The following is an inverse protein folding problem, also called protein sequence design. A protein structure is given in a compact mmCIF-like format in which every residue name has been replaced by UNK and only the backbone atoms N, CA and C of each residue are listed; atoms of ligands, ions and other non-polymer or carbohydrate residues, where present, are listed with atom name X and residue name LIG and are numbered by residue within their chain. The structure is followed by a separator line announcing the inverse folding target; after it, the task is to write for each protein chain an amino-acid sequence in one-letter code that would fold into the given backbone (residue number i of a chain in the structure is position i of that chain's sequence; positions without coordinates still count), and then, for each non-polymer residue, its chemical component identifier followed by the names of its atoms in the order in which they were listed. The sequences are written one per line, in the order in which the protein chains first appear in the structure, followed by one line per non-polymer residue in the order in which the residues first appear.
data_IF_917318663879
#
_entry.id   IF_917318663879
#
_cell.length_a   1.000
_cell.length_b   1.000
_cell.length_c   1.000
_cell.angle_alpha   90.00
_cell.angle_beta   90.00
_cell.angle_gamma   90.00
#
_symmetry.space_group_name_H-M   'P 1'
#
loop_
_entity.id
_entity.type
_entity.pdbx_description
1 polymer ?
#
# COMPACT_ATOMS: atom_id res chain seq x y z
N UNK A 1 -8.11 34.33 36.67
CA UNK A 1 -7.56 34.47 35.87
C UNK A 1 -7.52 32.95 34.61
N UNK A 2 -8.64 33.72 33.44
CA UNK A 2 -9.34 32.24 32.92
C UNK A 2 -8.31 32.19 31.74
N UNK A 3 -8.07 31.08 31.44
CA UNK A 3 -7.52 30.70 30.63
C UNK A 3 -8.77 30.54 29.18
N UNK A 4 -7.79 31.45 28.48
CA UNK A 4 -8.82 31.90 27.23
C UNK A 4 -8.44 30.47 26.37
N UNK A 5 -9.64 29.48 26.31
CA UNK A 5 -9.58 28.14 25.50
C UNK A 5 -9.71 28.55 23.76
N UNK A 6 -8.46 29.16 23.08
CA UNK A 6 -8.49 29.45 21.86
C UNK A 6 -9.14 28.04 21.09
N UNK A 7 -10.26 28.03 20.72
CA UNK A 7 -10.81 26.87 19.49
C UNK A 7 -9.97 27.52 18.44
N UNK A 8 -9.23 26.30 18.18
CA UNK A 8 -8.31 26.39 17.06
C UNK A 8 -9.81 26.21 15.42
N UNK A 9 -10.31 27.38 15.19
CA UNK A 9 -10.97 26.79 13.88
C UNK A 9 -9.65 26.06 12.80
N UNK A 10 -10.98 24.83 12.88
CA UNK A 10 -10.21 23.62 11.55
C UNK A 10 -10.24 24.33 10.34
N UNK A 11 -9.30 24.88 10.28
CA UNK A 11 -9.42 25.11 8.54
C UNK A 11 -9.71 23.98 7.72
N UNK A 12 -10.99 23.51 7.15
CA UNK A 12 -11.55 22.77 6.36
C UNK A 12 -10.69 23.06 5.21
N UNK A 13 -9.41 21.85 5.10
CA UNK A 13 -8.67 21.93 3.57
C UNK A 13 -9.39 21.98 2.58
N UNK A 14 -10.00 22.37 1.74
CA UNK A 14 -10.86 22.06 0.64
C UNK A 14 -10.90 20.15 0.24
N UNK A 15 -11.83 19.26 0.60
CA UNK A 15 -12.49 18.61 0.16
C UNK A 15 -11.83 18.08 -0.91
N UNK A 16 -10.89 16.74 -1.50
CA UNK A 16 -10.81 16.53 -2.65
C UNK A 16 -11.27 15.30 -3.19
N UNK A 17 -11.92 14.53 -3.60
CA UNK A 17 -12.49 13.32 -3.88
C UNK A 17 -11.67 12.63 -4.29
N UNK A 18 -11.40 11.31 -4.25
CA UNK A 18 -10.53 10.38 -4.86
C UNK A 18 -9.69 10.06 -4.15
N UNK A 19 -8.65 11.45 -3.25
CA UNK A 19 -7.49 11.42 -3.12
C UNK A 19 -7.48 10.57 -1.20
N UNK A 20 -6.94 10.70 -1.24
CA UNK A 20 -6.20 9.70 0.72
C UNK A 20 -6.96 10.47 1.51
N UNK A 21 -7.13 10.26 2.47
CA UNK A 21 -8.06 11.32 3.28
C UNK A 21 -9.05 12.33 3.07
N UNK A 22 -9.61 12.55 1.82
CA UNK A 22 -10.10 13.44 1.00
C UNK A 22 -9.23 15.06 1.40
N UNK A 23 -7.77 14.58 1.20
CA UNK A 23 -7.00 15.44 1.29
C UNK A 23 -6.17 16.02 0.37
N UNK A 24 -5.91 17.45 -0.17
CA UNK A 24 -5.57 18.75 -1.11
C UNK A 24 -4.05 17.75 -1.69
N UNK A 25 -3.41 17.53 -2.68
CA UNK A 25 -2.18 17.17 -3.01
C UNK A 25 -1.38 18.53 -2.32
N UNK A 26 -0.25 18.32 -1.72
CA UNK A 26 0.74 19.01 -1.61
C UNK A 26 1.60 19.80 -1.97
N UNK A 27 2.31 21.14 -1.89
CA UNK A 27 2.90 21.75 -2.82
C UNK A 27 4.53 21.03 -2.95
N UNK A 28 5.29 20.24 -3.54
CA UNK A 28 6.74 19.76 -3.68
C UNK A 28 6.44 18.47 -3.86
N UNK A 29 7.98 17.59 -3.77
CA UNK A 29 7.80 16.61 -3.61
C UNK A 29 7.11 15.57 -2.61
N UNK A 30 6.42 14.18 -2.84
CA UNK A 30 5.62 13.82 -1.65
C UNK A 30 6.69 13.01 -0.58
N UNK A 31 6.24 13.37 0.83
CA UNK A 31 6.93 12.32 1.50
C UNK A 31 5.85 11.11 1.59
N UNK A 32 4.84 11.12 1.06
CA UNK A 32 4.42 9.45 0.94
C UNK A 32 3.15 9.10 -0.41
N UNK A 33 3.15 8.45 -0.97
CA UNK A 33 2.46 7.58 -1.95
C UNK A 33 1.63 6.90 -1.50
N UNK A 34 0.49 6.98 -1.89
CA UNK A 34 -0.69 6.26 -1.84
C UNK A 34 -0.88 5.76 -3.52
N UNK A 35 -0.69 4.15 -3.50
CA UNK A 35 -0.57 3.23 -5.06
C UNK A 35 -1.34 2.26 -4.72
N UNK A 36 -2.80 2.95 -5.62
CA UNK A 36 -3.74 1.82 -5.58
C UNK A 36 -3.65 1.37 -6.85
N UNK A 37 -3.38 -0.34 -6.55
CA UNK A 37 -3.33 -1.22 -7.10
C UNK A 37 -4.23 -2.52 -7.05
N UNK A 38 -5.55 -2.60 -7.77
CA UNK A 38 -6.61 -3.40 -7.94
C UNK A 38 -6.34 -5.07 -8.28
N UNK A 39 -5.22 -5.07 -7.97
CA UNK A 39 -4.72 -6.95 -8.56
C UNK A 39 -5.73 -7.77 -7.70
N UNK A 40 -6.02 -8.53 -8.52
CA UNK A 40 -6.92 -9.68 -7.70
C UNK A 40 -6.90 -10.97 -9.19
N UNK A 41 -5.74 -11.71 -9.28
CA UNK A 41 -5.87 -13.42 -10.04
C UNK A 41 -5.98 -14.40 -9.86
N UNK A 42 -5.41 -14.50 -8.42
CA UNK A 42 -5.40 -15.68 -8.00
C UNK A 42 -6.16 -16.13 -6.52
N UNK A 43 -7.16 -15.18 -6.07
CA UNK A 43 -8.18 -15.43 -5.24
C UNK A 43 -8.44 -16.88 -5.02
N UNK A 44 -8.35 -17.60 -3.90
CA UNK A 44 -8.95 -18.55 -3.52
C UNK A 44 -10.76 -19.04 -3.18
N UNK A 45 -11.06 -17.78 -2.84
CA UNK A 45 -12.90 -18.15 -2.41
C UNK A 45 -12.85 -16.55 -2.20
N UNK A 46 -14.15 -15.78 -3.46
CA UNK A 46 -14.57 -14.63 -2.91
C UNK A 46 -14.20 -14.30 -4.67
N UNK A 47 -15.23 -13.29 -4.62
CA UNK A 47 -14.50 -11.95 -5.86
C UNK A 47 -14.96 -11.26 -5.22
N UNK A 48 -14.20 -9.71 -5.84
CA UNK A 48 -14.02 -8.15 -5.86
C UNK A 48 -13.02 -7.94 -4.58
N UNK A 49 -11.98 -8.10 -4.40
CA UNK A 49 -10.86 -7.72 -3.50
C UNK A 49 -10.26 -6.42 -4.80
N UNK A 50 -10.28 -6.38 -5.63
CA UNK A 50 -9.73 -5.66 -6.59
C UNK A 50 -10.33 -4.33 -6.39
N UNK A 51 -11.50 -4.37 -5.60
CA UNK A 51 -12.55 -3.07 -5.58
C UNK A 51 -11.97 -2.41 -4.04
N UNK A 52 -11.38 -3.00 -3.15
CA UNK A 52 -9.97 -2.59 -1.98
C UNK A 52 -9.80 -1.11 -1.50
N UNK A 53 -9.04 -0.68 -2.74
CA UNK A 53 -8.14 0.24 -2.79
C UNK A 53 -9.24 1.50 -3.09
N UNK A 54 -9.97 1.35 -4.16
CA UNK A 54 -11.04 2.33 -4.68
C UNK A 54 -11.53 2.77 -3.09
N UNK A 55 -12.10 1.12 -2.39
CA UNK A 55 -12.89 1.42 -0.83
C UNK A 55 -12.18 2.07 -0.14
N UNK A 56 -11.47 1.70 0.18
CA UNK A 56 -10.30 2.81 1.23
C UNK A 56 -10.21 3.65 0.98
N UNK A 57 -9.65 3.84 -0.20
CA UNK A 57 -9.56 5.45 -0.66
C UNK A 57 -10.67 6.25 -0.31
N UNK A 58 -12.12 6.22 -0.75
CA UNK A 58 -12.98 6.52 -0.48
C UNK A 58 -13.34 6.61 0.98
N UNK A 59 -13.51 5.91 1.96
CA UNK A 59 -13.34 5.39 3.41
C UNK A 59 -12.51 6.21 4.39
N UNK A 60 -11.38 6.44 3.41
CA UNK A 60 -10.00 7.15 4.15
C UNK A 60 -10.72 8.51 4.71
N UNK A 61 -11.80 9.40 3.84
CA UNK A 61 -12.16 10.75 3.65
C UNK A 61 -13.48 10.47 5.02
N UNK A 62 -13.50 9.78 5.88
CA UNK A 62 -14.37 10.18 6.86
C UNK A 62 -13.21 9.58 8.05
N UNK A 63 -12.50 9.39 8.00
CA UNK A 63 -10.85 9.57 9.42
C UNK A 63 -11.19 10.81 9.99
N UNK A 64 -11.40 10.71 10.84
CA UNK A 64 -11.05 11.99 11.87
C UNK A 64 -9.79 12.56 12.39
N UNK A 65 -9.29 13.08 11.89
CA UNK A 65 -7.52 14.02 11.47
C UNK A 65 -7.58 14.38 13.23
N UNK A 66 -7.90 14.65 13.91
CA UNK A 66 -7.94 15.13 14.91
C UNK A 66 -7.12 13.59 15.88
N UNK A 67 -5.75 14.04 16.29
CA UNK A 67 -4.88 13.16 17.48
C UNK A 67 -4.81 13.89 18.71
N UNK A 68 -5.06 13.46 19.79
CA UNK A 68 -5.02 13.86 21.14
C UNK A 68 -3.26 13.92 21.30
N UNK A 69 -2.61 12.93 20.69
CA UNK A 69 -1.10 12.83 21.32
C UNK A 69 -0.45 13.62 19.59
N UNK A 70 -0.81 14.15 18.82
CA UNK A 70 0.17 15.03 17.69
C UNK A 70 -0.13 16.52 18.26
N UNK A 71 1.09 17.30 17.87
CA UNK A 71 0.88 18.87 18.13
C UNK A 71 -0.13 19.15 16.83
N UNK A 72 -0.35 18.69 16.03
CA UNK A 72 -0.83 18.85 14.62
C UNK A 72 -2.24 17.81 14.63
N UNK A 73 -2.87 18.82 13.67
CA UNK A 73 -3.91 17.51 12.51
C UNK A 73 -3.46 16.60 11.59
N UNK A 74 -3.69 15.58 11.72
CA UNK A 74 -3.02 14.26 10.63
C UNK A 74 -3.19 15.28 8.89
N UNK A 75 -2.62 15.04 8.36
CA UNK A 75 -1.04 13.95 8.16
C UNK A 75 0.29 15.01 8.66
N UNK A 76 -0.04 15.38 10.13
CA UNK A 76 1.05 16.04 10.61
C UNK A 76 2.52 16.44 9.76
N UNK A 77 2.32 17.63 9.28
CA UNK A 77 3.11 18.22 7.90
C UNK A 77 3.72 16.87 6.72
N UNK A 78 3.04 15.90 7.37
CA UNK A 78 3.54 14.69 5.79
C UNK A 78 2.46 15.38 4.31
N UNK A 79 3.75 15.45 3.48
CA UNK A 79 3.26 15.56 2.10
C UNK A 79 2.12 14.54 1.67
N UNK A 80 1.13 14.24 1.20
CA UNK A 80 0.39 12.51 0.88
C UNK A 80 0.34 13.15 -1.00
N UNK A 81 0.64 12.14 -1.24
CA UNK A 81 0.38 12.06 -3.12
C UNK A 81 -0.89 10.92 -3.19
N UNK A 82 -1.85 11.26 -3.74
CA UNK A 82 -2.70 10.16 -4.26
C UNK A 82 -2.25 9.75 -5.74
N UNK A 83 -1.79 8.49 -6.08
CA UNK A 83 -1.21 8.10 -7.14
C UNK A 83 -2.57 8.05 -8.13
N UNK A 84 -2.38 7.97 -9.89
CA UNK A 84 -3.17 7.67 -10.49
C UNK A 84 -3.48 5.99 -10.43
N UNK A 85 -4.52 5.12 -10.21
CA UNK A 85 -4.34 3.74 -9.67
C UNK A 85 -3.69 3.08 -11.15
N UNK A 86 -3.24 2.05 -10.94
CA UNK A 86 -2.39 0.86 -11.71
C UNK A 86 -3.82 0.14 -12.39
N UNK A 87 -3.50 0.04 -13.86
CA UNK A 87 -4.57 0.28 -14.96
C UNK A 87 -4.66 -1.21 -15.48
N UNK A 88 -4.45 -1.91 -14.73
CA UNK A 88 -4.15 -3.45 -14.92
C UNK A 88 -3.41 -3.89 -16.79
N UNK A 89 -2.54 -3.13 -16.93
CA UNK A 89 -1.60 -3.18 -17.83
C UNK A 89 -0.82 -4.83 -17.89
N UNK A 90 -1.28 -5.76 -19.07
CA UNK A 90 -0.82 -6.98 -19.24
C UNK A 90 -2.13 -8.01 -19.03
N UNK A 91 -1.59 -9.39 -19.83
CA UNK A 91 -2.79 -10.71 -20.62
C UNK A 91 -2.15 -11.85 -19.98
N UNK A 92 -1.18 -11.87 -19.19
CA UNK A 92 -0.70 -12.65 -18.69
C UNK A 92 -0.27 -12.37 -17.00
N UNK A 93 -0.21 -13.12 -15.69
CA UNK A 93 0.19 -13.22 -14.74
C UNK A 93 1.44 -12.50 -14.66
N UNK A 94 2.72 -12.68 -15.37
CA UNK A 94 3.38 -12.65 -15.00
C UNK A 94 3.75 -10.69 -15.87
N UNK A 95 2.94 -10.97 -17.29
CA UNK A 95 3.06 -9.30 -17.80
C UNK A 95 2.47 -8.36 -16.59
N UNK A 96 1.34 -8.77 -16.08
CA UNK A 96 0.91 -7.67 -15.14
C UNK A 96 1.58 -7.90 -13.94
N UNK A 97 2.32 -8.53 -13.18
CA UNK A 97 3.37 -8.44 -11.71
C UNK A 97 4.85 -7.80 -12.47
N UNK A 98 5.17 -7.62 -13.95
CA UNK A 98 5.60 -6.42 -14.43
C UNK A 98 5.76 -5.30 -14.27
N UNK A 99 3.74 -5.38 -15.20
CA UNK A 99 3.62 -3.91 -14.87
C UNK A 99 3.43 -3.46 -13.57
N UNK A 100 2.98 -3.99 -12.64
CA UNK A 100 2.79 -3.44 -10.73
C UNK A 100 4.18 -3.32 -10.36
N UNK A 101 5.55 -4.18 -10.79
CA UNK A 101 7.12 -3.40 -10.58
C UNK A 101 7.00 -1.99 -10.77
N UNK A 102 6.74 -1.75 -12.59
CA UNK A 102 6.93 -0.95 -12.95
C UNK A 102 6.59 0.82 -12.42
N UNK A 103 4.78 -0.04 -12.25
CA UNK A 103 4.36 1.65 -11.54
C UNK A 103 4.61 1.67 -10.18
N UNK A 104 5.16 0.55 -8.99
CA UNK A 104 5.57 1.07 -8.13
C UNK A 104 6.86 1.74 -8.05
N UNK A 105 7.74 1.37 -8.85
CA UNK A 105 9.48 1.38 -9.07
C UNK A 105 9.13 3.61 -9.51
N UNK A 106 8.08 3.94 -10.20
CA UNK A 106 8.18 5.45 -10.64
C UNK A 106 7.72 5.88 -9.29
N UNK A 107 6.98 5.92 -8.06
CA UNK A 107 6.46 6.71 -7.02
C UNK A 107 7.48 6.10 -5.73
N UNK A 108 8.80 5.48 -5.77
CA UNK A 108 9.68 4.81 -4.92
C UNK A 108 10.59 6.40 -4.45
N UNK A 109 10.39 7.71 -4.55
CA UNK A 109 10.88 8.83 -3.80
C UNK A 109 10.16 8.70 -3.22
N UNK A 110 9.27 8.73 -2.63
CA UNK A 110 8.50 8.79 -2.01
C UNK A 110 8.40 7.91 -0.54
N UNK A 111 7.74 7.59 0.25
CA UNK A 111 7.09 6.04 0.90
C UNK A 111 6.22 5.73 0.68
N UNK A 112 6.29 4.70 -0.16
CA UNK A 112 5.10 4.07 -0.72
C UNK A 112 4.24 3.19 0.38
N UNK A 113 3.13 3.53 0.20
CA UNK A 113 2.04 2.64 0.52
C UNK A 113 0.95 2.07 -0.63
N UNK A 114 0.86 0.85 -0.25
CA UNK A 114 0.01 0.13 -1.65
C UNK A 114 -1.33 -0.52 -1.20
N UNK A 115 -2.22 -0.02 -1.90
CA UNK A 115 -3.46 -0.20 -1.39
C UNK A 115 -3.71 -1.74 -2.38
N UNK A 116 -3.95 -2.95 -2.28
CA UNK A 116 -4.14 -4.45 -2.90
C UNK A 116 -5.45 -4.47 -2.96
N UNK A 117 -5.73 -5.50 -3.94
CA UNK A 117 -6.86 -6.03 -3.94
C UNK A 117 -6.65 -7.62 -3.11
N UNK A 118 -5.28 -8.44 -3.79
CA UNK A 118 -4.39 -9.91 -3.46
C UNK A 118 -3.05 -9.07 -2.90
N UNK A 119 -2.25 -10.16 -2.36
CA UNK A 119 -1.64 -9.89 -1.87
C UNK A 119 -0.36 -10.92 -3.01
N UNK A 120 -1.07 -11.38 -3.71
CA UNK A 120 -0.34 -12.10 -5.59
C UNK A 120 0.73 -11.05 -5.62
N UNK A 121 0.58 -10.08 -5.65
CA UNK A 121 1.27 -8.64 -5.89
C UNK A 121 2.79 -8.15 -5.23
N UNK A 122 2.69 -8.66 -4.10
CA UNK A 122 3.59 -8.99 -2.93
C UNK A 122 5.45 -8.65 -3.56
N UNK A 123 5.38 -10.01 -4.96
CA UNK A 123 6.75 -10.58 -5.44
C UNK A 123 7.19 -9.01 -6.38
N UNK A 124 6.28 -8.53 -7.29
CA UNK A 124 6.23 -7.04 -7.87
C UNK A 124 7.07 -5.93 -7.23
N UNK A 125 6.23 -5.79 -5.61
CA UNK A 125 6.58 -4.59 -5.09
C UNK A 125 8.38 -5.06 -4.82
N UNK A 126 8.51 -6.04 -4.12
CA UNK A 126 9.86 -6.20 -3.86
C UNK A 126 10.39 -5.74 -4.56
N UNK A 127 10.60 -6.19 -6.09
CA UNK A 127 11.33 -6.12 -6.82
C UNK A 127 11.14 -5.02 -7.06
N UNK A 128 10.05 -4.08 -7.24
CA UNK A 128 10.35 -2.62 -7.27
C UNK A 128 11.35 -1.76 -6.10
N UNK A 129 11.37 -2.19 -4.81
CA UNK A 129 12.04 -1.93 -3.73
C UNK A 129 13.00 -2.03 -3.56
N UNK A 130 13.60 -3.10 -4.33
CA UNK A 130 15.08 -3.95 -4.55
C UNK A 130 16.32 -3.02 -5.52
N UNK A 131 15.09 -2.15 -6.18
CA UNK A 131 15.91 -0.97 -7.20
C UNK A 131 16.50 -0.12 -6.49
N UNK A 132 16.09 -0.18 -5.38
CA UNK A 132 16.90 1.19 -4.11
C UNK A 132 17.13 0.84 -2.99
N UNK A 133 16.60 -0.78 -2.59
CA UNK A 133 17.14 -0.99 -1.05
C UNK A 133 17.78 -2.21 -1.63
N UNK A 134 18.93 -2.68 -0.54
CA UNK A 134 19.60 -3.97 -0.24
C UNK A 134 18.22 -4.83 0.60
N UNK A 135 17.84 -5.74 -0.41
CA UNK A 135 16.51 -6.97 -0.38
C UNK A 135 17.30 -7.62 0.97
N UNK A 136 18.42 -7.99 1.46
CA UNK A 136 19.34 -8.89 2.02
C UNK A 136 18.96 -8.19 3.95
N UNK A 137 18.80 -6.85 3.39
CA UNK A 137 18.64 -6.09 4.95
C UNK A 137 17.09 -5.78 5.22
N UNK A 138 16.16 -5.79 4.44
CA UNK A 138 14.84 -5.70 4.76
C UNK A 138 14.42 -7.11 5.80
N UNK A 139 13.37 -6.49 6.58
CA UNK A 139 12.52 -7.74 7.11
C UNK A 139 10.79 -7.11 6.95
N UNK A 140 10.06 -8.10 6.25
CA UNK A 140 8.71 -8.20 6.08
C UNK A 140 8.17 -8.46 7.16
N UNK A 141 7.04 -7.81 7.44
CA UNK A 141 6.81 -8.07 8.75
C UNK A 141 5.33 -8.47 8.10
N UNK A 142 4.73 -9.70 8.24
CA UNK A 142 3.26 -9.66 7.84
C UNK A 142 2.36 -10.29 8.83
N UNK A 143 1.24 -9.60 8.62
CA UNK A 143 -0.26 -9.76 9.70
C UNK A 143 -1.05 -10.90 8.60
N UNK A 144 -1.06 -12.24 9.19
CA UNK A 144 -1.77 -12.78 8.10
C UNK A 144 -1.86 -14.47 9.03
N UNK A 145 -2.97 -15.06 8.44
CA UNK A 145 -3.23 -16.14 9.21
C UNK A 145 -2.55 -17.37 8.62
N UNK A 146 -1.81 -16.95 7.55
CA UNK A 146 -1.42 -18.13 6.43
C UNK A 146 0.49 -17.59 6.58
N UNK A 147 1.48 -18.49 6.29
CA UNK A 147 2.69 -18.33 5.66
C UNK A 147 2.82 -17.80 4.17
N UNK A 148 2.47 -18.38 3.10
CA UNK A 148 2.30 -17.96 1.94
C UNK A 148 3.32 -18.32 1.33
N UNK A 149 4.23 -19.77 1.75
CA UNK A 149 5.74 -19.99 1.41
C UNK A 149 5.64 -21.12 0.50
N UNK A 150 4.07 -21.69 0.06
CA UNK A 150 4.27 -22.85 -1.07
C UNK A 150 5.14 -22.15 -2.03
N UNK A 151 4.94 -23.58 -2.76
CA UNK A 151 6.27 -23.29 -4.28
C UNK A 151 5.80 -23.09 -5.09
N UNK A 152 4.23 -23.43 -5.14
CA UNK A 152 2.97 -23.14 -6.32
C UNK A 152 1.98 -23.45 -5.55
N UNK A 153 0.90 -23.05 -6.42
CA UNK A 153 -0.89 -23.68 -5.63
C UNK A 153 -1.19 -23.74 -7.44
N UNK A 154 -1.72 -25.00 -7.30
CA UNK A 154 -2.57 -25.26 -8.66
C UNK A 154 -1.45 -24.91 -10.16
N UNK A 155 -0.48 -25.42 -9.58
CA UNK A 155 0.52 -25.36 -10.66
C UNK A 155 1.10 -23.67 -11.10
N UNK A 156 0.57 -22.37 -10.31
CA UNK A 156 1.64 -21.59 -10.56
C UNK A 156 1.97 -20.89 -9.40
N UNK A 157 3.52 -20.19 -9.27
CA UNK A 157 4.48 -20.12 -8.42
C UNK A 157 3.98 -18.65 -8.23
N UNK A 158 3.20 -17.84 -8.79
CA UNK A 158 2.60 -16.68 -8.55
C UNK A 158 1.61 -16.49 -8.04
N UNK A 159 0.78 -17.57 -7.42
CA UNK A 159 0.13 -17.36 -6.37
C UNK A 159 0.12 -16.46 -5.44
N UNK A 160 -0.80 -15.79 -4.57
CA UNK A 160 -1.26 -15.28 -3.75
C UNK A 160 -0.61 -16.19 -2.36
N UNK A 161 -0.98 -17.40 -2.07
CA UNK A 161 -0.17 -18.80 -1.18
C UNK A 161 1.53 -19.09 -1.31
N UNK A 162 2.09 -17.89 -2.25
CA UNK A 162 3.43 -17.93 -2.72
C UNK A 162 3.95 -16.91 -2.46
N UNK A 163 3.41 -15.85 -2.10
CA UNK A 163 4.05 -14.25 -2.15
C UNK A 163 5.35 -14.00 -1.55
N UNK A 164 5.52 -14.82 -0.11
CA UNK A 164 6.18 -14.81 0.44
C UNK A 164 7.55 -15.57 0.27
N UNK A 165 6.91 -16.78 -0.70
CA UNK A 165 8.03 -17.44 -0.66
C UNK A 165 9.12 -16.99 -2.08
N UNK A 166 8.11 -16.50 -2.67
CA UNK A 166 8.70 -15.75 -3.51
C UNK A 166 9.61 -14.29 -3.36
N UNK A 167 8.85 -13.85 -2.16
CA UNK A 167 9.92 -12.51 -2.02
C UNK A 167 11.28 -13.50 -1.49
N UNK A 168 11.30 -14.22 -0.69
CA UNK A 168 12.39 -14.84 -0.24
C UNK A 168 13.39 -15.16 -1.59
N UNK A 169 12.69 -15.61 -2.55
CA UNK A 169 13.37 -16.34 -3.96
C UNK A 169 14.37 -14.81 -4.58
N UNK A 170 13.60 -13.68 -4.16
CA UNK A 170 14.43 -12.04 -4.52
C UNK A 170 15.31 -11.56 -3.58
N UNK A 171 15.49 -12.81 -2.29
CA UNK A 171 16.85 -12.08 -1.68
C UNK A 171 16.46 -11.46 -0.32
N UNK A 172 15.08 -11.06 0.24
CA UNK A 172 14.35 -10.56 1.44
C UNK A 172 15.21 -11.61 2.49
N UNK A 173 15.80 -10.72 3.41
CA UNK A 173 16.46 -11.31 4.01
C UNK A 173 15.93 -11.57 5.46
N UNK A 174 14.72 -11.53 5.89
CA UNK A 174 14.14 -12.07 6.98
C UNK A 174 12.53 -11.98 6.96
N UNK A 175 11.62 -12.60 7.75
CA UNK A 175 10.42 -12.46 7.57
C UNK A 175 9.91 -12.71 9.07
N UNK A 176 9.33 -12.12 9.19
CA UNK A 176 8.04 -12.21 10.49
C UNK A 176 6.79 -12.27 10.55
N UNK A 177 6.49 -13.63 10.77
CA UNK A 177 4.81 -13.49 11.12
C UNK A 177 3.77 -13.64 11.96
N UNK A 178 2.94 -12.87 12.11
CA UNK A 178 2.34 -12.67 13.05
C UNK A 178 0.46 -13.17 12.69
N UNK A 179 -0.20 -14.08 13.80
CA UNK A 179 -1.27 -14.28 13.21
C UNK A 179 -1.83 -15.94 12.46
N UNK A 180 -0.46 -16.82 12.93
CA UNK A 180 -0.10 -17.67 11.65
C UNK A 180 -1.44 -18.94 12.85
N UNK A 181 -2.22 -19.83 11.78
CA UNK A 181 -2.89 -20.68 12.44
C UNK A 181 -3.38 -21.95 11.76
#
# INVERSE_FOLDING_TARGET
MVKRMIRRVCIVSEFVEGNFLGLPEGQGEPDVAILSVPYELTSSYGQGSHQGPKATIAASAQVELYDALLPEDLPSGFRIHTATPWDGEGNTLQEQLSSIRRYVSKHLTAFPVVLGGEHGMLPAIMQAVGETVDLSKLTIVQIDAHADLRQELEGDAYSHACAIRRSLDLGVGNILHIGIR
#
